data_IF_128808970537
#
_entry.id   IF_128808970537
#
_cell.length_a   1.000
_cell.length_b   1.000
_cell.length_c   1.000
_cell.angle_alpha   90.00
_cell.angle_beta   90.00
_cell.angle_gamma   90.00
#
_symmetry.space_group_name_H-M   'P 1'
#
loop_
_entity.id
_entity.type
_entity.pdbx_description
1 polymer ?
#
# COMPACT_ATOMS: atom_id res chain seq x y z
N UNK A 1 -10.48 36.72 -2.41
CA UNK A 1 -8.85 37.10 -2.08
C UNK A 1 -8.36 36.43 -1.15
N UNK A 2 -8.99 36.31 0.04
CA UNK A 2 -7.98 36.11 1.32
C UNK A 2 -7.80 34.72 1.50
N UNK A 3 -8.50 34.05 1.12
CA UNK A 3 -8.68 32.71 1.00
C UNK A 3 -7.56 32.06 -0.21
N UNK A 4 -7.42 32.86 -1.17
CA UNK A 4 -6.67 32.84 -2.16
C UNK A 4 -5.12 32.33 -2.08
N UNK A 5 -4.68 34.10 -1.27
CA UNK A 5 -3.28 34.38 -0.67
C UNK A 5 -2.92 32.98 0.79
N UNK A 6 -3.83 32.79 1.30
CA UNK A 6 -3.29 31.46 2.37
C UNK A 6 -3.14 30.42 1.90
N UNK A 7 -4.13 29.94 0.87
CA UNK A 7 -3.59 28.68 -0.47
C UNK A 7 -2.47 29.05 -1.06
N UNK A 8 -2.20 30.39 -1.71
CA UNK A 8 -0.83 30.37 -2.28
C UNK A 8 0.40 30.16 -1.49
N UNK A 9 0.20 30.67 -0.14
CA UNK A 9 0.77 30.81 0.58
C UNK A 9 1.66 29.92 1.31
N UNK A 10 0.33 28.66 1.98
CA UNK A 10 0.53 27.50 2.28
C UNK A 10 1.14 26.77 1.41
N UNK A 11 0.80 26.76 -0.29
CA UNK A 11 1.61 26.26 -1.33
C UNK A 11 2.86 26.47 -1.88
N UNK A 12 3.44 27.21 -1.25
CA UNK A 12 4.16 28.10 -1.60
C UNK A 12 5.60 27.77 -0.40
N UNK A 13 5.07 27.49 0.93
CA UNK A 13 5.89 26.94 1.65
C UNK A 13 5.76 25.86 1.83
N UNK A 14 4.82 25.30 1.36
CA UNK A 14 4.87 23.34 0.88
C UNK A 14 5.87 23.57 -0.26
N UNK A 15 6.30 24.12 -1.36
CA UNK A 15 7.33 23.73 -2.43
C UNK A 15 8.14 24.24 -2.02
N UNK A 16 8.76 25.66 -0.56
CA UNK A 16 10.16 25.26 -0.44
C UNK A 16 10.82 24.38 0.32
N UNK A 17 9.47 23.66 1.46
CA UNK A 17 9.84 23.01 2.29
C UNK A 17 10.32 21.43 1.17
N UNK A 18 9.57 21.09 0.08
CA UNK A 18 9.66 19.94 -0.93
C UNK A 18 11.23 20.43 -1.41
N UNK A 19 11.58 21.98 -1.80
CA UNK A 19 12.76 22.06 -2.68
C UNK A 19 14.25 21.99 -1.86
N UNK A 20 13.47 22.31 -0.64
CA UNK A 20 14.44 22.07 0.69
C UNK A 20 15.13 20.70 0.58
N UNK A 21 13.93 19.68 0.48
CA UNK A 21 14.31 18.37 1.13
C UNK A 21 15.10 17.77 -0.14
N UNK A 22 14.75 18.03 -1.04
CA UNK A 22 15.24 18.23 -2.51
C UNK A 22 16.97 18.20 -2.23
N UNK A 23 17.15 19.04 -1.84
CA UNK A 23 18.51 19.47 -1.76
C UNK A 23 19.46 18.50 -1.34
N UNK A 24 19.02 17.48 -0.74
CA UNK A 24 19.86 16.78 0.32
C UNK A 24 19.91 14.90 -0.47
N UNK A 25 18.95 15.29 -1.63
CA UNK A 25 18.78 13.29 -2.11
C UNK A 25 18.79 13.23 -3.54
N UNK A 26 20.30 14.14 -4.50
CA UNK A 26 20.50 13.74 -5.55
C UNK A 26 19.43 14.04 -6.84
N UNK A 27 20.30 15.08 -7.24
CA UNK A 27 19.53 15.83 -8.09
C UNK A 27 19.71 15.57 -9.94
N UNK A 28 20.12 14.33 -9.96
CA UNK A 28 20.46 13.61 -11.26
C UNK A 28 19.57 12.79 -11.71
N UNK A 29 18.70 12.99 -12.72
CA UNK A 29 17.73 12.77 -13.92
C UNK A 29 16.73 11.54 -13.58
N UNK A 30 15.81 11.88 -13.14
CA UNK A 30 14.55 10.81 -13.01
C UNK A 30 13.35 12.09 -13.41
N UNK A 31 12.46 11.10 -14.22
CA UNK A 31 11.30 12.20 -14.72
C UNK A 31 10.64 12.14 -13.40
N UNK A 32 10.47 11.23 -12.91
CA UNK A 32 9.48 11.48 -11.68
C UNK A 32 9.38 13.06 -11.18
N UNK A 33 10.89 13.79 -10.84
CA UNK A 33 10.59 14.90 -10.44
C UNK A 33 10.49 15.50 -11.24
N UNK A 34 10.76 15.82 -12.63
CA UNK A 34 10.04 16.53 -13.83
C UNK A 34 8.48 16.66 -13.65
N UNK A 35 7.65 15.46 -13.76
CA UNK A 35 6.13 15.36 -13.15
C UNK A 35 5.91 16.12 -11.99
N UNK A 36 6.80 15.66 -10.54
CA UNK A 36 6.52 16.51 -9.59
C UNK A 36 6.89 17.83 -9.50
N UNK A 37 7.26 18.31 -10.30
CA UNK A 37 7.85 20.34 -10.47
C UNK A 37 6.52 20.97 -11.09
N UNK A 38 6.59 20.37 -12.44
CA UNK A 38 5.33 20.10 -13.33
C UNK A 38 3.68 20.25 -12.93
N UNK A 39 3.79 19.70 -11.74
CA UNK A 39 2.23 19.51 -11.77
C UNK A 39 2.32 20.24 -10.30
N UNK A 40 3.39 21.05 -9.45
CA UNK A 40 2.96 22.13 -8.31
C UNK A 40 3.38 23.46 -9.24
N UNK A 41 4.27 23.01 -10.17
CA UNK A 41 3.91 24.85 -11.73
C UNK A 41 2.65 24.80 -11.97
N UNK A 42 1.56 23.72 -12.24
CA UNK A 42 0.10 23.82 -12.87
C UNK A 42 -0.43 24.30 -11.76
N UNK A 43 -0.63 24.09 -10.52
CA UNK A 43 -0.82 24.33 -9.58
C UNK A 43 -1.11 25.24 -8.92
N UNK A 44 0.54 26.27 -9.01
CA UNK A 44 0.50 27.49 -9.03
C UNK A 44 0.26 28.66 -9.83
N UNK A 45 -0.06 28.07 -10.97
CA UNK A 45 -0.28 28.43 -12.31
C UNK A 45 -1.54 29.26 -11.75
N UNK A 46 -2.96 28.13 -11.64
CA UNK A 46 -4.04 27.86 -11.58
C UNK A 46 -4.41 28.66 -10.53
N UNK A 47 -3.63 28.93 -9.49
CA UNK A 47 -3.90 29.87 -8.19
C UNK A 47 -3.72 31.19 -8.91
N UNK A 48 -2.58 31.54 -9.09
CA UNK A 48 -2.35 33.38 -9.93
C UNK A 48 -3.40 33.51 -10.67
N UNK A 49 -3.62 32.37 -11.70
CA UNK A 49 -4.54 32.85 -12.94
C UNK A 49 -6.35 33.10 -12.20
N UNK A 50 -6.42 32.24 -11.13
CA UNK A 50 -7.56 32.23 -10.25
C UNK A 50 -7.44 33.91 -9.30
N UNK A 51 -6.50 34.60 -8.93
CA UNK A 51 -6.26 36.05 -8.54
C UNK A 51 -6.96 37.17 -9.30
N UNK A 52 -6.65 36.93 -10.48
CA UNK A 52 -6.85 38.53 -11.68
C UNK A 52 -8.25 37.46 -12.50
N UNK A 53 -9.02 36.62 -12.74
CA UNK A 53 -10.06 35.74 -13.21
C UNK A 53 -10.97 35.33 -12.44
N UNK A 54 -12.00 35.91 -12.22
CA UNK A 54 -13.06 34.91 -11.30
C UNK A 54 -13.45 33.76 -12.58
N UNK A 55 -13.71 32.62 -12.21
CA UNK A 55 -13.55 31.41 -13.46
C UNK A 55 -14.60 30.86 -12.17
N UNK A 56 -15.44 30.28 -12.89
CA UNK A 56 -16.77 29.04 -12.22
C UNK A 56 -15.84 27.64 -11.90
N UNK A 57 -14.59 27.14 -12.61
CA UNK A 57 -14.33 26.16 -12.04
C UNK A 57 -12.32 25.79 -11.46
N UNK A 58 -11.80 25.45 -11.25
CA UNK A 58 -10.44 25.36 -10.46
C UNK A 58 -10.35 24.01 -10.65
N UNK A 59 -8.78 23.67 -11.39
CA UNK A 59 -8.45 22.37 -11.08
C UNK A 59 -7.55 22.54 -9.75
N UNK A 60 -6.86 23.51 -9.06
CA UNK A 60 -5.76 23.37 -8.25
C UNK A 60 -6.47 22.45 -6.77
N UNK A 61 -7.37 22.58 -6.47
CA UNK A 61 -8.17 21.41 -5.60
C UNK A 61 -7.87 20.16 -6.04
N UNK A 62 -8.18 19.61 -7.31
CA UNK A 62 -8.04 17.91 -7.83
C UNK A 62 -6.42 17.79 -7.78
N UNK A 63 -5.34 19.01 -8.13
CA UNK A 63 -4.17 18.65 -7.75
C UNK A 63 -3.90 18.30 -7.08
N UNK A 64 -3.99 18.68 -5.69
CA UNK A 64 -3.39 18.43 -4.52
C UNK A 64 -3.15 17.21 -3.74
N UNK A 65 -4.24 15.96 -3.90
CA UNK A 65 -4.16 14.58 -3.55
C UNK A 65 -3.32 14.31 -4.31
N UNK A 66 -3.25 14.30 -5.79
CA UNK A 66 -2.05 14.28 -6.45
C UNK A 66 -0.78 14.50 -5.94
N UNK A 67 -0.42 15.94 -5.70
CA UNK A 67 0.45 15.93 -5.61
C UNK A 67 1.38 15.94 -4.33
N UNK A 68 0.56 15.52 -3.35
CA UNK A 68 0.72 14.76 -1.64
C UNK A 68 1.12 13.33 -1.60
N UNK A 69 0.15 12.81 -3.09
CA UNK A 69 0.87 11.06 -3.09
C UNK A 69 1.88 11.33 -4.20
N UNK A 70 2.18 11.97 -4.73
CA UNK A 70 3.75 11.96 -5.43
C UNK A 70 4.74 12.09 -4.19
N UNK A 71 4.81 13.03 -3.73
CA UNK A 71 5.98 13.27 -2.41
C UNK A 71 6.28 12.28 -1.58
N UNK A 72 4.44 11.85 -1.16
CA UNK A 72 4.93 10.78 -0.23
C UNK A 72 5.46 9.46 -0.80
N UNK A 73 7.09 9.01 -1.03
CA UNK A 73 7.27 7.76 -1.60
C UNK A 73 5.90 6.58 -1.26
N UNK A 74 5.89 6.35 -0.18
CA UNK A 74 5.21 5.02 0.57
C UNK A 74 3.50 4.84 -0.05
N UNK A 75 3.18 6.31 -0.32
CA UNK A 75 2.25 6.84 -0.42
C UNK A 75 2.18 6.41 -2.30
N UNK A 76 2.97 6.83 -2.91
CA UNK A 76 3.25 6.76 -4.46
C UNK A 76 3.29 4.98 -4.86
N UNK A 77 4.20 4.43 -3.70
CA UNK A 77 4.40 2.56 -4.16
C UNK A 77 3.23 2.20 -3.63
N UNK A 78 2.24 2.81 -2.44
CA UNK A 78 0.97 2.07 -2.23
C UNK A 78 0.07 2.08 -3.57
N UNK A 79 0.06 3.45 -4.47
CA UNK A 79 -1.32 3.61 -5.51
C UNK A 79 -0.45 2.66 -6.67
N UNK A 80 0.63 2.73 -6.95
CA UNK A 80 1.72 1.84 -8.05
C UNK A 80 0.86 0.43 -7.52
N UNK A 81 0.94 -0.65 -6.21
CA UNK A 81 0.41 -1.22 -6.34
C UNK A 81 -0.37 -1.60 -6.49
N UNK A 82 -1.75 -0.85 -6.32
CA UNK A 82 -3.01 -0.54 -6.25
C UNK A 82 -3.53 -0.98 -7.92
N UNK A 83 -2.51 -0.30 -8.77
CA UNK A 83 -2.92 -0.17 -10.05
C UNK A 83 -2.64 -1.10 -10.87
N UNK A 84 -1.38 -1.65 -10.26
CA UNK A 84 -0.45 -3.25 -10.24
C UNK A 84 -2.12 -4.42 -10.12
N UNK A 85 -2.28 -4.38 -9.15
CA UNK A 85 -3.31 -5.04 -8.88
C UNK A 85 -4.83 -5.26 -9.20
N UNK A 86 -5.00 -3.91 -9.66
CA UNK A 86 -6.33 -3.61 -10.54
C UNK A 86 -5.53 -4.71 -12.05
N UNK A 87 -4.55 -4.41 -12.41
CA UNK A 87 -4.50 -4.82 -13.93
C UNK A 87 -4.09 -6.23 -13.95
N UNK A 88 -3.92 -6.77 -12.44
CA UNK A 88 -3.89 -8.20 -12.75
C UNK A 88 -5.14 -9.20 -12.59
N UNK A 89 -6.74 -8.44 -12.28
CA UNK A 89 -8.03 -8.75 -12.02
C UNK A 89 -8.37 -8.34 -13.28
N UNK A 90 -8.07 -7.56 -13.99
CA UNK A 90 -8.40 -6.58 -14.94
C UNK A 90 -9.20 -7.82 -15.83
N UNK A 91 -8.90 -9.32 -16.17
CA UNK A 91 -9.59 -10.04 -17.27
C UNK A 91 -10.65 -10.42 -16.23
N UNK A 92 -10.76 -10.65 -15.14
CA UNK A 92 -12.11 -11.22 -14.24
C UNK A 92 -12.94 -10.23 -14.27
N UNK A 93 -12.60 -8.50 -13.64
CA UNK A 93 -13.30 -7.52 -13.80
C UNK A 93 -14.47 -7.31 -15.47
N UNK A 94 -13.49 -7.68 -16.42
CA UNK A 94 -14.00 -8.22 -18.07
C UNK A 94 -15.10 -8.76 -17.90
N UNK A 95 -14.86 -10.25 -17.05
CA UNK A 95 -15.97 -11.24 -17.07
C UNK A 95 -17.00 -11.33 -16.30
N UNK A 96 -16.66 -10.16 -15.48
CA UNK A 96 -18.21 -10.01 -14.42
C UNK A 96 -18.80 -8.95 -14.99
N UNK A 97 -18.26 -7.66 -16.08
CA UNK A 97 -18.97 -6.89 -16.99
C UNK A 97 -20.00 -7.82 -18.01
N UNK A 98 -19.15 -8.84 -18.30
CA UNK A 98 -20.11 -8.95 -19.13
C UNK A 98 -21.06 -10.15 -18.67
N UNK A 99 -21.06 -10.92 -17.92
CA UNK A 99 -21.84 -11.62 -16.69
C UNK A 99 -22.84 -10.33 -17.05
N UNK A 100 -22.75 -9.29 -15.77
CA UNK A 100 -24.13 -8.58 -16.06
C UNK A 100 -24.57 -7.69 -17.11
N UNK A 101 -23.80 -7.72 -17.97
CA UNK A 101 -24.48 -7.59 -19.72
C UNK A 101 -25.12 -8.47 -20.63
N UNK A 102 -24.63 -9.67 -20.00
CA UNK A 102 -25.65 -10.93 -20.48
C UNK A 102 -26.63 -11.14 -19.75
N UNK A 103 -26.47 -10.52 -18.17
CA UNK A 103 -27.96 -11.17 -17.49
C UNK A 103 -28.63 -9.53 -17.76
N UNK A 104 -28.51 -8.63 -18.22
CA UNK A 104 -29.77 -7.68 -18.00
C UNK A 104 -29.76 -7.43 -19.70
N UNK A 105 -29.13 -8.00 -20.39
CA UNK A 105 -30.13 -8.70 -21.90
C UNK A 105 -30.76 -9.45 -21.91
N UNK A 106 -30.45 -10.75 -21.63
CA UNK A 106 -32.21 -11.54 -20.74
C UNK A 106 -32.90 -10.87 -19.82
N UNK A 107 -32.41 -10.43 -18.98
CA UNK A 107 -33.66 -9.45 -18.13
C UNK A 107 -34.41 -8.53 -18.82
N UNK A 108 -33.98 -7.84 -19.74
CA UNK A 108 -34.80 -7.02 -21.03
C UNK A 108 -35.85 -8.01 -21.60
N UNK A 109 -35.12 -8.62 -22.09
CA UNK A 109 -36.74 -9.50 -23.03
C UNK A 109 -37.01 -10.51 -21.79
N UNK A 110 -36.59 -10.83 -21.03
CA UNK A 110 -37.89 -11.60 -20.03
C UNK A 110 -39.23 -10.43 -19.47
N UNK A 111 -38.64 -9.39 -19.24
CA UNK A 111 -39.23 -8.79 -18.26
C UNK A 111 -39.39 -7.34 -18.76
N UNK A 112 -39.58 -7.04 -20.20
CA UNK A 112 -39.64 -5.33 -20.88
C UNK A 112 -40.99 -5.21 -20.23
N UNK A 113 -41.58 -5.69 -20.38
CA UNK A 113 -43.32 -5.91 -20.35
C UNK A 113 -43.66 -5.61 -19.28
N UNK A 114 -43.16 -5.64 -17.66
CA UNK A 114 -43.32 -6.02 -16.46
C UNK A 114 -43.28 -4.52 -16.06
N UNK A 115 -44.50 -4.23 -15.18
CA UNK A 115 -44.16 -2.72 -15.10
C UNK A 115 -43.14 -2.36 -13.32
N UNK A 116 -42.01 -2.48 -13.43
CA UNK A 116 -41.69 -2.91 -11.82
C UNK A 116 -40.13 -1.97 -12.19
N UNK A 117 -39.75 -3.26 -12.47
CA UNK A 117 -37.39 -2.97 -12.34
C UNK A 117 -37.45 -2.13 -13.78
N UNK A 118 -36.43 -0.96 -14.08
CA UNK A 118 -35.54 -0.35 -14.77
C UNK A 118 -35.50 -1.48 -16.09
N UNK A 119 -35.62 -2.77 -15.93
CA UNK A 119 -35.27 -3.99 -16.84
C UNK A 119 -35.48 -3.62 -18.20
N UNK A 120 -36.69 -2.32 -18.46
CA UNK A 120 -37.29 -2.24 -19.97
C UNK A 120 -36.28 -1.82 -20.99
N UNK A 121 -35.04 -1.02 -20.68
CA UNK A 121 -33.79 -0.82 -20.92
C UNK A 121 -32.27 -1.38 -21.08
N UNK A 122 -31.98 -1.87 -21.90
CA UNK A 122 -30.75 -1.95 -21.31
C UNK A 122 -29.76 -1.63 -20.67
N UNK A 123 -29.90 -0.17 -20.39
CA UNK A 123 -28.97 0.41 -19.86
C UNK A 123 -29.38 0.65 -18.73
N UNK A 124 -30.73 0.50 -18.25
CA UNK A 124 -31.48 0.70 -17.20
C UNK A 124 -31.15 -0.84 -16.31
N UNK A 125 -31.33 -2.18 -17.25
CA UNK A 125 -31.21 -3.08 -16.56
C UNK A 125 -29.85 -3.53 -16.22
N UNK A 126 -28.44 -2.91 -16.97
CA UNK A 126 -27.04 -2.57 -16.95
C UNK A 126 -27.13 -2.72 -15.34
N UNK A 127 -27.59 -1.36 -15.08
CA UNK A 127 -27.56 -0.46 -13.80
C UNK A 127 -28.11 -1.16 -12.79
N UNK A 128 -29.70 -1.48 -12.93
CA UNK A 128 -30.08 -2.56 -11.49
C UNK A 128 -29.56 -3.37 -11.42
N UNK A 129 -28.71 -4.06 -12.43
CA UNK A 129 -27.77 -5.49 -11.86
C UNK A 129 -26.90 -5.52 -11.40
N UNK A 130 -25.77 -4.18 -12.05
CA UNK A 130 -24.44 -3.92 -11.55
C UNK A 130 -25.12 -3.45 -9.63
N UNK A 131 -26.29 -2.58 -9.21
CA UNK A 131 -26.48 -2.58 -8.24
C UNK A 131 -26.78 -3.30 -7.70
N UNK A 132 -27.04 -4.54 -7.78
CA UNK A 132 -27.68 -5.88 -7.67
C UNK A 132 -26.82 -6.78 -7.21
N UNK A 133 -25.96 -6.65 -7.54
CA UNK A 133 -24.86 -7.24 -7.80
C UNK A 133 -23.80 -7.10 -6.48
N UNK A 134 -24.43 -5.61 -5.69
CA UNK A 134 -23.72 -5.39 -4.61
C UNK A 134 -24.69 -5.82 -3.57
N UNK A 135 -26.22 -5.84 -3.59
CA UNK A 135 -26.92 -6.33 -3.26
C UNK A 135 -27.95 -5.16 -2.36
N UNK A 136 -27.76 -3.95 -2.95
CA UNK A 136 -27.91 -2.99 -2.18
C UNK A 136 -29.79 -2.62 -3.02
N UNK A 137 -29.92 -3.21 -4.20
CA UNK A 137 -31.76 -2.82 -4.37
C UNK A 137 -32.50 -4.28 -3.98
N UNK A 138 -31.80 -5.11 -3.17
CA UNK A 138 -32.83 -6.41 -3.00
C UNK A 138 -33.33 -6.27 -1.69
N UNK A 139 -34.91 -5.93 -1.64
CA UNK A 139 -35.54 -7.20 -2.44
C UNK A 139 -36.43 -6.28 -3.69
N UNK A 140 -36.13 -5.15 -4.04
CA UNK A 140 -36.50 -3.78 -4.79
C UNK A 140 -36.33 -4.09 -5.93
N UNK A 141 -36.01 -4.59 -6.52
CA UNK A 141 -35.51 -4.85 -7.96
C UNK A 141 -36.07 -5.93 -8.27
N UNK A 142 -36.15 -7.28 -7.47
CA UNK A 142 -37.11 -8.07 -7.84
C UNK A 142 -38.53 -8.20 -7.66
N UNK A 143 -39.09 -7.16 -6.55
CA UNK A 143 -40.73 -7.15 -6.27
C UNK A 143 -41.76 -7.19 -7.75
N UNK A 144 -41.67 -6.11 -8.49
CA UNK A 144 -42.55 -6.64 -10.02
C UNK A 144 -42.34 -7.36 -10.80
N UNK A 145 -41.39 -8.11 -11.16
CA UNK A 145 -40.86 -9.67 -11.87
C UNK A 145 -41.54 -10.59 -10.71
N UNK A 146 -41.73 -10.52 -9.37
CA UNK A 146 -41.93 -11.26 -8.33
C UNK A 146 -44.08 -11.58 -8.51
N UNK A 147 -44.20 -10.16 -8.43
CA UNK A 147 -45.85 -10.13 -8.86
C UNK A 147 -46.60 -10.59 -9.80
N UNK A 148 -45.74 -10.40 -10.91
CA UNK A 148 -46.20 -11.33 -12.37
C UNK A 148 -45.81 -12.52 -12.06
N UNK A 149 -44.98 -13.14 -11.93
CA UNK A 149 -44.64 -14.48 -11.84
C UNK A 149 -43.29 -14.79 -10.56
N UNK A 150 -43.94 -15.98 -10.00
CA UNK A 150 -42.80 -16.07 -8.70
C UNK A 150 -41.87 -17.02 -9.30
N UNK A 151 -41.68 -17.47 -10.69
CA UNK A 151 -40.83 -18.32 -10.91
C UNK A 151 -39.80 -17.45 -11.69
N UNK A 152 -39.74 -15.75 -11.65
CA UNK A 152 -39.34 -14.71 -11.70
C UNK A 152 -37.99 -14.93 -10.50
N UNK A 153 -38.18 -14.88 -9.73
CA UNK A 153 -37.20 -15.42 -8.13
C UNK A 153 -35.88 -15.91 -9.11
N UNK A 154 -35.74 -16.68 -9.79
CA UNK A 154 -34.91 -18.17 -10.27
C UNK A 154 -33.86 -17.08 -11.28
N UNK A 155 -34.47 -16.20 -11.87
CA UNK A 155 -33.46 -15.14 -12.59
C UNK A 155 -32.70 -14.69 -11.61
N UNK A 156 -33.09 -14.27 -10.39
CA UNK A 156 -32.37 -13.15 -9.33
C UNK A 156 -31.43 -14.71 -8.34
N UNK A 157 -31.97 -15.44 -8.40
CA UNK A 157 -31.16 -16.48 -7.58
C UNK A 157 -29.78 -16.92 -7.80
N UNK A 158 -29.83 -17.22 -9.80
CA UNK A 158 -28.63 -17.79 -10.71
C UNK A 158 -27.68 -16.46 -11.02
N UNK A 159 -28.74 -14.78 -11.16
CA UNK A 159 -28.24 -13.93 -11.20
C UNK A 159 -26.75 -13.87 -9.76
N UNK A 160 -27.11 -13.98 -8.58
CA UNK A 160 -26.19 -13.98 -7.15
C UNK A 160 -25.82 -15.04 -6.90
N UNK A 161 -25.82 -16.70 -7.46
CA UNK A 161 -25.42 -17.22 -7.10
C UNK A 161 -23.88 -18.01 -8.10
N UNK A 162 -24.45 -16.77 -9.21
CA UNK A 162 -22.90 -16.93 -10.26
C UNK A 162 -22.18 -16.07 -10.06
N UNK A 163 -22.71 -14.60 -10.11
CA UNK A 163 -22.21 -13.35 -9.78
C UNK A 163 -21.43 -12.97 -8.86
N UNK A 164 -21.83 -13.08 -7.51
CA UNK A 164 -22.16 -12.57 -6.25
C UNK A 164 -21.36 -14.10 -5.46
N UNK A 165 -21.76 -15.19 -5.76
CA UNK A 165 -20.91 -16.10 -4.60
C UNK A 165 -19.84 -16.49 -5.85
N UNK A 166 -20.07 -16.71 -7.22
CA UNK A 166 -19.06 -16.89 -8.01
C UNK A 166 -17.98 -16.30 -8.48
N UNK A 167 -18.20 -15.61 -8.88
CA UNK A 167 -16.89 -14.05 -9.87
C UNK A 167 -16.87 -13.28 -8.94
N UNK A 168 -17.58 -12.77 -8.03
CA UNK A 168 -16.95 -12.19 -7.04
C UNK A 168 -16.07 -12.73 -6.03
N UNK A 169 -15.82 -13.73 -5.43
CA UNK A 169 -15.40 -14.65 -4.71
C UNK A 169 -14.25 -15.00 -5.26
N UNK A 170 -14.45 -15.04 -6.70
CA UNK A 170 -12.61 -15.77 -7.25
C UNK A 170 -11.75 -14.20 -7.78
N UNK A 171 -12.88 -13.02 -7.57
CA UNK A 171 -12.13 -11.50 -8.18
C UNK A 171 -11.25 -11.88 -6.44
N UNK A 172 -12.08 -11.79 -5.49
CA UNK A 172 -11.14 -11.51 -4.17
C UNK A 172 -10.61 -12.38 -3.74
N UNK A 173 -10.66 -14.00 -4.06
CA UNK A 173 -9.73 -14.30 -3.99
C UNK A 173 -8.57 -14.57 -4.67
N UNK A 174 -8.39 -14.03 -5.96
CA UNK A 174 -7.49 -14.01 -6.99
C UNK A 174 -6.41 -12.13 -6.25
N UNK A 175 -6.83 -11.39 -5.85
CA UNK A 175 -6.84 -10.06 -5.46
C UNK A 175 -5.89 -10.40 -4.03
N UNK A 176 -6.51 -11.70 -3.12
CA UNK A 176 -5.46 -12.04 -2.11
C UNK A 176 -4.38 -12.88 -2.96
N UNK A 177 -4.56 -13.83 -3.02
CA UNK A 177 -2.96 -14.32 -3.83
C UNK A 177 -2.50 -13.53 -4.55
N UNK A 178 -2.56 -12.45 -5.24
CA UNK A 178 -1.92 -10.78 -5.41
C UNK A 178 -0.90 -10.33 -4.34
N UNK A 179 -1.97 -10.27 -3.45
CA UNK A 179 -1.34 -9.37 -2.20
C UNK A 179 -0.35 -9.90 -1.15
N UNK A 180 -0.77 -11.13 -1.21
CA UNK A 180 0.06 -12.00 -0.22
C UNK A 180 1.29 -12.43 -1.18
N UNK A 181 1.67 -12.93 -2.72
CA UNK A 181 2.60 -12.33 -3.15
C UNK A 181 3.42 -10.97 -3.30
N UNK A 182 3.03 -9.56 -3.18
CA UNK A 182 3.64 -9.04 -2.65
C UNK A 182 3.99 -8.87 -1.25
N UNK A 183 3.43 -9.05 -0.49
CA UNK A 183 3.78 -9.25 1.21
C UNK A 183 5.09 -10.15 1.14
N UNK A 184 5.41 -11.34 0.39
CA UNK A 184 6.44 -12.28 0.67
C UNK A 184 7.70 -11.33 -0.39
N UNK A 185 7.72 -10.90 -1.25
CA UNK A 185 8.82 -10.33 -2.34
C UNK A 185 9.21 -8.55 -1.07
N UNK A 186 8.02 -8.21 -0.32
CA UNK A 186 8.51 -7.21 0.06
C UNK A 186 9.40 -7.59 1.82
N UNK A 187 8.70 -8.38 2.21
CA UNK A 187 9.50 -9.89 2.97
C UNK A 187 10.92 -9.72 2.81
N UNK A 188 10.75 -10.46 1.72
CA UNK A 188 12.33 -11.14 1.15
C UNK A 188 13.07 -9.66 0.83
N UNK A 189 13.11 -8.70 0.35
CA UNK A 189 13.96 -7.38 -0.05
C UNK A 189 14.43 -7.04 1.42
N UNK A 190 13.39 -6.90 2.23
CA UNK A 190 13.94 -6.10 3.72
C UNK A 190 14.65 -7.00 4.36
N UNK A 191 14.72 -8.76 4.57
CA UNK A 191 15.64 -9.62 4.80
C UNK A 191 16.96 -9.47 3.92
N UNK A 192 17.17 -9.45 2.88
CA UNK A 192 18.23 -9.08 1.98
C UNK A 192 18.85 -7.27 2.43
N UNK A 193 17.86 -6.58 2.77
CA UNK A 193 18.53 -5.57 2.66
C UNK A 193 19.36 -5.28 4.54
N UNK A 194 18.61 -6.07 5.08
CA UNK A 194 18.94 -6.80 6.34
C UNK A 194 20.69 -7.19 6.58
N UNK A 195 20.52 -7.97 5.85
CA UNK A 195 21.85 -8.78 5.17
C UNK A 195 22.80 -8.51 4.79
N UNK A 196 22.52 -7.55 3.64
CA UNK A 196 23.09 -6.71 3.29
C UNK A 196 24.10 -5.86 4.00
N UNK A 197 22.95 -5.00 4.96
CA UNK A 197 23.62 -3.89 6.32
C UNK A 197 24.54 -4.60 7.17
N UNK A 198 24.07 -5.78 8.26
CA UNK A 198 24.89 -6.68 8.28
C UNK A 198 26.14 -6.73 8.27
N UNK A 199 26.11 -7.46 6.61
CA UNK A 199 27.49 -7.66 6.25
C UNK A 199 28.45 -7.02 5.66
N UNK A 200 28.00 -5.81 5.63
CA UNK A 200 28.65 -4.39 5.36
C UNK A 200 29.61 -3.63 6.59
N UNK A 201 27.90 -3.68 7.61
CA UNK A 201 28.74 -3.47 9.08
C UNK A 201 30.01 -4.31 9.64
N UNK A 202 29.60 -5.96 9.56
CA UNK A 202 31.17 -6.54 10.01
C UNK A 202 32.19 -6.34 9.06
N UNK A 203 32.57 -5.98 7.84
CA UNK A 203 33.12 -5.92 7.36
C UNK A 203 34.05 -4.36 7.80
N UNK A 204 33.58 -3.48 7.83
CA UNK A 204 33.81 -2.28 8.63
C UNK A 204 34.43 -2.52 10.01
N UNK A 205 33.79 -3.42 10.90
CA UNK A 205 33.96 -3.38 11.85
C UNK A 205 35.36 -4.42 12.05
N UNK A 206 35.62 -5.69 10.92
CA UNK A 206 36.68 -6.47 11.01
C UNK A 206 37.86 -5.77 10.46
N UNK A 207 37.52 -4.70 9.54
CA UNK A 207 38.49 -3.94 8.92
C UNK A 207 40.36 -3.82 9.61
N UNK A 208 39.72 -3.46 10.51
CA UNK A 208 40.66 -2.66 11.51
C UNK A 208 41.62 -3.85 11.84
N UNK A 209 41.74 -4.85 12.33
CA UNK A 209 42.14 -6.08 12.98
C UNK A 209 42.61 -7.16 11.99
N UNK A 210 42.03 -7.35 10.86
CA UNK A 210 42.40 -8.11 9.67
C UNK A 210 42.54 -9.73 10.20
N UNK A 211 41.57 -10.18 11.34
CA UNK A 211 41.49 -11.68 11.96
C UNK A 211 41.07 -12.88 11.67
N UNK A 212 39.79 -12.14 10.99
CA UNK A 212 38.30 -12.68 10.49
C UNK A 212 37.05 -12.90 11.39
N UNK A 213 37.17 -12.08 12.89
CA UNK A 213 36.37 -12.71 13.51
C UNK A 213 36.00 -11.05 14.81
N UNK A 214 35.39 -10.90 15.13
CA UNK A 214 34.96 -9.73 15.99
C UNK A 214 34.99 -10.29 17.70
N UNK A 215 35.97 -9.56 18.63
CA UNK A 215 36.14 -10.03 19.99
C UNK A 215 34.45 -9.49 20.74
N UNK A 216 34.57 -10.31 22.30
CA UNK A 216 33.11 -10.12 23.24
C UNK A 216 33.56 -8.60 23.51
N UNK A 217 34.37 -7.72 23.61
CA UNK A 217 35.13 -6.63 24.00
C UNK A 217 34.75 -5.39 23.16
N UNK A 218 34.62 -5.84 21.46
CA UNK A 218 34.75 -5.25 20.52
C UNK A 218 32.97 -4.88 20.57
N UNK A 219 32.09 -6.30 20.42
CA UNK A 219 30.92 -6.16 20.25
C UNK A 219 30.32 -5.66 21.49
N UNK A 220 30.86 -5.62 22.81
CA UNK A 220 30.25 -5.02 23.77
C UNK A 220 30.39 -3.49 23.47
N UNK A 221 31.55 -2.87 23.30
CA UNK A 221 31.79 -1.20 22.92
C UNK A 221 30.84 -0.74 21.72
N UNK A 222 30.68 -1.81 20.89
CA UNK A 222 28.98 -1.54 19.62
C UNK A 222 28.04 -1.25 20.72
N UNK A 223 27.75 -2.42 21.37
CA UNK A 223 26.60 -1.81 22.17
C UNK A 223 26.76 -0.91 22.83
N UNK A 224 27.59 -0.17 23.42
CA UNK A 224 27.49 0.49 23.95
C UNK A 224 27.48 2.01 23.66
N UNK A 225 27.98 2.17 22.16
CA UNK A 225 27.84 2.82 21.46
C UNK A 225 25.98 3.23 20.69
N UNK A 226 25.62 1.77 20.50
CA UNK A 226 24.57 1.81 19.96
C UNK A 226 23.24 2.73 20.78
N UNK A 227 23.76 2.33 22.17
CA UNK A 227 23.17 2.97 23.42
C UNK A 227 23.06 4.25 23.58
N UNK A 228 24.03 5.10 22.56
CA UNK A 228 23.66 6.37 22.30
C UNK A 228 23.05 7.09 21.78
N UNK A 229 22.57 6.32 20.64
CA UNK A 229 21.29 6.61 19.53
C UNK A 229 20.17 6.74 20.01
N UNK A 230 19.34 7.77 19.74
CA UNK A 230 18.12 7.90 20.42
C UNK A 230 17.33 6.99 19.59
N UNK A 231 17.45 6.97 18.21
CA UNK A 231 16.50 5.85 17.87
C UNK A 231 16.72 4.43 18.16
N UNK A 232 17.67 4.21 18.67
CA UNK A 232 17.95 2.56 19.53
C UNK A 232 17.23 2.26 20.58
N UNK A 233 16.52 1.58 20.80
CA UNK A 233 15.98 1.35 22.74
C UNK A 233 17.14 1.09 23.21
N UNK A 234 17.26 1.86 24.18
CA UNK A 234 17.70 1.71 25.39
C UNK A 234 18.42 0.26 25.87
N UNK A 235 19.37 -0.85 25.98
CA UNK A 235 20.06 -1.58 26.51
C UNK A 235 20.47 -1.76 27.65
N UNK A 236 19.98 -2.70 28.96
CA UNK A 236 20.73 -2.64 29.84
C UNK A 236 22.42 -3.69 29.86
N UNK A 237 23.30 -3.05 30.66
CA UNK A 237 24.46 -4.00 30.71
C UNK A 237 23.95 -5.78 31.19
N UNK A 238 23.23 -5.91 31.26
CA UNK A 238 23.02 -7.31 31.57
C UNK A 238 22.44 -7.58 30.68
N UNK A 239 21.51 -6.93 29.42
CA UNK A 239 20.59 -7.16 28.38
C UNK A 239 22.14 -7.84 27.16
N UNK A 240 22.93 -6.85 26.95
CA UNK A 240 24.26 -6.69 26.30
C UNK A 240 24.93 -8.26 26.22
N UNK A 241 25.20 -8.46 27.59
CA UNK A 241 26.01 -9.26 28.14
C UNK A 241 25.23 -11.12 27.28
N UNK A 242 23.60 -10.79 28.10
CA UNK A 242 23.00 -11.86 27.42
C UNK A 242 22.59 -12.00 26.06
N UNK A 243 22.89 -11.10 25.10
CA UNK A 243 23.08 -10.96 23.43
C UNK A 243 24.52 -11.26 22.97
N UNK A 244 25.45 -10.99 23.78
CA UNK A 244 26.76 -11.08 23.42
C UNK A 244 26.83 -12.86 23.58
N UNK A 245 26.47 -13.39 24.62
CA UNK A 245 26.47 -15.49 25.42
C UNK A 245 25.68 -15.86 23.99
N UNK A 246 24.13 -15.01 23.81
CA UNK A 246 23.36 -15.89 22.69
C UNK A 246 24.34 -15.72 21.48
N UNK A 247 25.21 -15.07 21.08
CA UNK A 247 25.92 -15.12 19.76
C UNK A 247 26.88 -15.69 20.16
N UNK A 248 27.50 -15.77 20.98
CA UNK A 248 29.05 -16.50 21.25
C UNK A 248 28.53 -18.10 22.09
N UNK A 249 27.67 -18.86 20.94
CA UNK A 249 27.22 -20.50 21.24
C UNK A 249 28.58 -21.48 21.67
N UNK A 250 30.06 -21.22 21.07
CA UNK A 250 31.15 -21.82 21.34
C UNK A 250 32.21 -21.29 22.85
N UNK A 251 31.49 -20.31 23.27
CA UNK A 251 32.71 -19.95 24.32
C UNK A 251 33.65 -19.66 24.14
N UNK A 252 33.99 -19.26 23.46
CA UNK A 252 35.56 -18.88 22.87
C UNK A 252 35.75 -17.48 22.30
N UNK A 253 35.04 -16.42 23.10
CA UNK A 253 35.03 -15.21 22.39
C UNK A 253 34.98 -14.33 21.04
N UNK A 254 34.53 -15.43 20.37
CA UNK A 254 35.05 -14.95 18.57
C UNK A 254 33.55 -14.98 18.29
N UNK A 255 33.33 -13.99 17.65
CA UNK A 255 32.12 -14.02 17.20
C UNK A 255 32.67 -13.72 14.88
N UNK A 256 32.14 -14.95 14.69
CA UNK A 256 32.43 -15.03 13.08
C UNK A 256 31.30 -14.48 12.33
N UNK A 257 31.23 -13.67 11.30
CA UNK A 257 30.30 -12.88 10.53
C UNK A 257 28.59 -14.20 10.06
N UNK A 258 29.06 -15.56 10.06
CA UNK A 258 27.54 -15.66 10.25
C UNK A 258 27.37 -15.86 11.39
N UNK A 259 27.63 -15.72 12.69
CA UNK A 259 26.93 -15.43 13.89
C UNK A 259 26.77 -14.04 13.74
N UNK A 260 27.36 -13.10 13.14
CA UNK A 260 26.89 -11.51 13.69
C UNK A 260 25.59 -11.39 12.36
N UNK A 261 25.84 -12.15 11.51
CA UNK A 261 23.75 -12.36 10.73
C UNK A 261 22.91 -12.54 11.68
N UNK A 262 23.05 -13.37 12.76
CA UNK A 262 22.14 -13.49 13.57
C UNK A 262 21.56 -12.49 14.53
N UNK A 263 22.36 -11.21 14.82
CA UNK A 263 22.37 -10.36 15.44
C UNK A 263 21.13 -9.64 15.53
N UNK A 264 20.42 -9.38 14.73
CA UNK A 264 18.87 -8.56 14.94
C UNK A 264 18.35 -9.87 15.24
N UNK A 265 18.56 -11.37 14.79
CA UNK A 265 16.94 -12.47 15.52
C UNK A 265 17.36 -12.39 17.34
N UNK A 266 18.96 -12.47 17.40
CA UNK A 266 19.11 -12.43 18.81
C UNK A 266 18.52 -10.98 19.60
N UNK A 267 18.70 -9.44 18.88
CA UNK A 267 18.10 -8.43 19.43
C UNK A 267 16.73 -8.70 19.80
N UNK A 268 15.80 -9.39 18.87
CA UNK A 268 14.55 -9.57 18.92
C UNK A 268 13.80 -10.29 20.28
N UNK A 269 14.79 -11.20 20.38
CA UNK A 269 14.60 -12.37 21.26
C UNK A 269 14.28 -11.30 22.77
N UNK A 270 13.30 -12.00 23.37
CA UNK A 270 12.25 -11.11 24.69
C UNK A 270 12.99 -11.82 25.83
N UNK A 271 13.77 -11.96 26.47
CA UNK A 271 14.41 -12.45 27.23
C UNK A 271 14.07 -12.26 28.96
N UNK A 272 12.97 -13.54 29.28
CA UNK A 272 12.09 -13.32 30.39
C UNK A 272 13.10 -14.19 31.55
N UNK A 273 13.80 -13.58 32.41
CA UNK A 273 13.99 -14.20 33.68
C UNK A 273 13.17 -14.70 34.35
N UNK A 274 13.42 -16.32 34.16
CA UNK A 274 12.93 -17.20 35.41
C UNK A 274 13.71 -16.92 36.31
N UNK A 275 13.02 -16.44 37.54
CA UNK A 275 13.47 -17.01 38.86
C UNK A 275 13.83 -18.10 39.14
N UNK A 276 14.75 -18.92 39.71
CA UNK A 276 14.90 -20.41 40.06
C UNK A 276 14.25 -20.02 41.92
N UNK A 277 13.56 -20.95 41.93
CA UNK A 277 12.75 -20.80 43.61
C UNK A 277 14.03 -21.97 44.17
#
# INVERSE_FOLDING_TARGET
MVVAFFLLADLLVYACFNLWRIKVRSWRNNNQFVAEIALLGVSLLDVVVSMGVERSWRVSPFLRPVVFVCIINSARESVAGIFSGLKAIAHLLVLLFFWVFFMAWVGCVMFGDVDGPNLISLQGGMMSLMILLTTANFPDVAIGALTDNLFSILFFVVFLVVGLWGLMNVVLATIYTNFRKQLEIEEEKTKMKQVYCLKKAFIELHQIRNSGYINCREMRALFKEMNIYFHIPFRSQFQIELFIQALDTDKNGKIFGYKFLKLLEVMDLQFKLIKSE
#
